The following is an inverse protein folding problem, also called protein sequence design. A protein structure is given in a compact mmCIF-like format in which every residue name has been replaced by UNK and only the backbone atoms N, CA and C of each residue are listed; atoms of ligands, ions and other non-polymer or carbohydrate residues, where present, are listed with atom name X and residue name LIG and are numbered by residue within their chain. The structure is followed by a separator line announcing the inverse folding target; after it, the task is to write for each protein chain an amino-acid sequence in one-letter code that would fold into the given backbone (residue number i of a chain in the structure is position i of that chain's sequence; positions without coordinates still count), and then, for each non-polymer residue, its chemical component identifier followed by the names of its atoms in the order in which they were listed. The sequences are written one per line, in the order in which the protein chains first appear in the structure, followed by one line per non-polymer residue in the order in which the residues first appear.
data_IF_918803840692
#
_entry.id   IF_918803840692
#
_cell.length_a   1.000
_cell.length_b   1.000
_cell.length_c   1.000
_cell.angle_alpha   90.00
_cell.angle_beta   90.00
_cell.angle_gamma   90.00
#
_symmetry.space_group_name_H-M   'P 1'
#
loop_
_entity.id
_entity.type
_entity.pdbx_description
1 polymer ?
#
# COMPACT_ATOMS: atom_id res chain seq x y z
N UNK A 1 26.77 22.28 37.09
CA UNK A 1 25.44 22.66 36.52
C UNK A 1 25.29 21.68 35.57
N UNK A 2 24.45 20.10 36.01
CA UNK A 2 24.46 19.33 34.80
C UNK A 2 22.98 19.96 33.94
N UNK A 3 23.14 19.73 32.90
CA UNK A 3 22.08 20.40 31.74
C UNK A 3 21.50 19.17 31.91
N UNK A 4 19.91 19.34 32.01
CA UNK A 4 18.97 18.65 31.69
C UNK A 4 18.65 18.20 30.26
N UNK A 5 18.86 17.10 29.60
CA UNK A 5 18.72 17.04 28.21
C UNK A 5 16.98 16.56 28.07
N UNK A 6 16.40 17.22 27.86
CA UNK A 6 15.12 17.19 27.77
C UNK A 6 14.66 16.88 26.68
N UNK A 7 13.84 15.77 26.92
CA UNK A 7 13.76 14.76 25.41
C UNK A 7 12.52 15.50 24.45
N UNK A 8 12.41 16.26 23.94
CA UNK A 8 11.36 16.79 22.81
C UNK A 8 10.83 15.82 22.04
N UNK A 9 9.72 14.76 22.85
CA UNK A 9 9.05 13.65 21.80
C UNK A 9 8.62 14.66 20.89
N UNK A 10 9.30 14.01 20.14
CA UNK A 10 8.97 14.72 18.82
C UNK A 10 7.80 13.84 18.00
N UNK A 11 6.71 13.31 18.69
CA UNK A 11 5.51 13.03 18.36
C UNK A 11 4.66 14.08 18.23
N UNK A 12 5.43 15.24 17.58
CA UNK A 12 4.27 15.98 17.27
C UNK A 12 3.77 15.57 15.31
N UNK A 13 2.08 15.35 15.69
CA UNK A 13 1.36 15.19 14.55
C UNK A 13 1.44 14.09 13.69
N UNK A 14 2.34 13.11 13.48
CA UNK A 14 2.08 11.94 12.64
C UNK A 14 0.81 11.37 12.46
N UNK A 15 0.05 12.32 11.28
CA UNK A 15 -1.46 12.00 11.22
C UNK A 15 -1.34 10.28 11.30
N UNK A 16 -1.95 10.05 12.18
CA UNK A 16 -2.52 8.71 12.69
C UNK A 16 -2.75 8.33 10.88
N UNK A 17 -2.72 7.03 10.77
CA UNK A 17 -2.84 6.59 8.94
C UNK A 17 -4.19 6.46 9.33
N UNK A 18 -4.65 7.03 8.53
CA UNK A 18 -6.23 6.68 7.93
C UNK A 18 -6.08 5.40 8.04
N UNK A 19 -6.54 4.31 8.81
CA UNK A 19 -6.87 3.09 8.14
C UNK A 19 -8.20 2.60 7.48
N UNK A 20 -7.40 2.66 6.05
CA UNK A 20 -8.75 2.70 4.70
C UNK A 20 -9.03 0.96 5.00
N UNK A 21 -9.77 0.89 5.68
CA UNK A 21 -10.41 -0.98 5.74
C UNK A 21 -11.21 -0.89 4.23
N UNK A 22 -10.31 -0.99 3.25
CA UNK A 22 -10.66 -1.21 1.85
C UNK A 22 -10.82 -2.61 1.61
N UNK A 23 -11.67 -3.32 0.83
CA UNK A 23 -11.80 -4.43 0.75
C UNK A 23 -10.50 -5.21 -0.01
N UNK A 24 -9.98 -6.22 0.37
CA UNK A 24 -9.08 -7.11 -0.09
C UNK A 24 -9.85 -7.83 -1.44
N UNK A 25 -8.53 -7.87 -2.39
CA UNK A 25 -8.98 -8.38 -3.96
C UNK A 25 -8.02 -10.07 -3.66
N UNK A 26 -9.39 -10.85 -3.96
CA UNK A 26 -8.74 -11.91 -3.67
C UNK A 26 -8.58 -12.93 -5.13
N UNK A 27 -9.01 -12.01 -6.30
CA UNK A 27 -8.72 -12.71 -7.86
C UNK A 27 -9.75 -13.57 -7.90
N UNK A 28 -11.27 -14.15 -6.69
CA UNK A 28 -11.54 -14.84 -7.11
C UNK A 28 -13.20 -14.43 -8.47
N UNK A 29 -13.82 -15.58 -8.58
CA UNK A 29 -15.25 -15.05 -9.59
C UNK A 29 -16.19 -14.16 -8.95
N UNK A 30 -16.50 -13.55 -9.68
CA UNK A 30 -17.57 -12.19 -9.44
C UNK A 30 -17.11 -11.54 -8.59
N UNK A 31 -15.84 -11.18 -8.27
CA UNK A 31 -15.11 -9.78 -7.77
C UNK A 31 -15.14 -9.31 -8.68
N UNK A 32 -15.63 -7.83 -8.44
CA UNK A 32 -15.64 -6.46 -9.31
C UNK A 32 -14.17 -5.56 -9.18
N UNK A 33 -13.32 -6.18 -10.23
CA UNK A 33 -11.77 -6.10 -9.80
C UNK A 33 -11.51 -4.24 -10.54
N UNK A 34 -12.47 -3.93 -11.15
CA UNK A 34 -12.86 -2.17 -11.46
C UNK A 34 -13.37 -1.33 -10.62
N UNK A 35 -14.05 -1.93 -9.79
CA UNK A 35 -14.74 -1.03 -8.48
C UNK A 35 -13.41 -1.53 -7.44
N UNK A 36 -12.62 -2.07 -7.52
CA UNK A 36 -11.76 -2.43 -6.75
C UNK A 36 -10.24 -1.38 -6.35
N UNK A 37 -10.15 -1.49 -7.93
CA UNK A 37 -8.87 -0.47 -8.56
C UNK A 37 -9.36 1.25 -8.11
N UNK A 38 -10.76 1.08 -8.33
CA UNK A 38 -10.89 2.23 -7.75
C UNK A 38 -10.80 3.07 -6.56
N UNK A 39 -11.43 2.00 -5.50
CA UNK A 39 -10.97 1.97 -3.83
C UNK A 39 -9.43 2.20 -3.98
N UNK A 40 -8.67 1.63 -4.57
CA UNK A 40 -7.20 1.98 -4.20
C UNK A 40 -6.85 3.31 -5.05
N UNK A 41 -7.40 3.89 -5.85
CA UNK A 41 -6.78 5.28 -6.51
C UNK A 41 -7.31 6.45 -5.36
N UNK A 42 -8.83 6.01 -5.02
CA UNK A 42 -9.51 6.77 -4.13
C UNK A 42 -8.01 6.86 -2.67
N UNK A 43 -7.89 5.30 -2.02
CA UNK A 43 -7.03 5.56 -0.75
C UNK A 43 -5.50 6.01 -1.28
N UNK A 44 -4.66 6.17 -2.43
CA UNK A 44 -3.78 6.61 -3.03
C UNK A 44 -3.78 8.24 -2.81
N UNK A 45 -5.02 8.40 -3.22
CA UNK A 45 -5.29 10.05 -3.62
C UNK A 45 -5.10 10.89 -2.41
N UNK A 46 -6.16 10.28 -1.03
CA UNK A 46 -6.20 10.39 0.37
C UNK A 46 -5.22 10.14 0.91
N UNK A 47 -4.15 9.16 0.61
CA UNK A 47 -3.30 9.13 2.03
C UNK A 47 -2.43 10.21 1.10
N UNK A 48 -1.99 10.92 0.00
CA UNK A 48 -1.11 11.50 -0.89
C UNK A 48 0.15 10.48 -1.19
N UNK A 49 -0.15 9.06 -1.42
CA UNK A 49 0.87 8.11 -1.76
C UNK A 49 1.26 8.53 -3.67
N UNK A 50 2.37 8.87 -3.22
CA UNK A 50 3.01 9.46 -4.70
C UNK A 50 3.76 8.71 -5.43
N UNK A 51 4.75 8.17 -4.82
CA UNK A 51 5.83 6.86 -4.97
C UNK A 51 5.68 5.81 -5.52
N UNK A 52 5.96 5.58 -6.53
CA UNK A 52 5.91 4.19 -7.51
C UNK A 52 6.02 3.29 -6.48
N UNK A 53 7.19 2.89 -5.58
CA UNK A 53 7.14 1.26 -4.78
C UNK A 53 6.30 1.68 -3.40
N UNK A 54 5.82 2.92 -2.75
CA UNK A 54 4.34 2.66 -2.11
C UNK A 54 3.17 2.90 -2.90
N UNK A 55 3.28 2.72 -4.40
CA UNK A 55 1.95 2.79 -4.93
C UNK A 55 1.74 1.10 -4.78
N UNK A 56 2.62 0.54 -5.41
CA UNK A 56 3.27 -1.12 -5.32
C UNK A 56 2.81 -1.63 -4.51
N UNK A 57 3.33 -0.79 -3.22
CA UNK A 57 3.93 -2.05 -2.08
C UNK A 57 2.07 -1.79 -0.83
N UNK A 58 1.41 -0.73 -1.83
CA UNK A 58 0.02 -0.35 -1.05
C UNK A 58 -0.95 -1.66 -1.92
N UNK A 59 -0.87 -1.58 -3.30
CA UNK A 59 -1.56 -3.01 -3.90
C UNK A 59 -1.47 -4.29 -3.08
N UNK A 60 -0.34 -4.50 -3.92
CA UNK A 60 0.11 -5.94 -2.84
C UNK A 60 -0.03 -6.11 -1.25
N UNK A 61 -0.28 -5.18 -1.04
CA UNK A 61 -1.00 -5.36 0.83
C UNK A 61 -2.34 -5.40 0.58
N UNK A 62 -3.22 -5.09 -0.02
CA UNK A 62 -4.82 -5.24 -0.61
C UNK A 62 -4.63 -6.21 -1.62
N UNK A 63 -3.70 -7.55 -2.07
CA UNK A 63 -4.04 -8.24 -2.61
C UNK A 63 -4.22 -9.49 -1.70
N UNK A 64 -5.41 -10.82 -1.89
CA UNK A 64 -5.32 -11.53 -1.02
C UNK A 64 -5.33 -12.96 -2.03
N UNK A 65 -5.29 -13.76 -1.54
CA UNK A 65 -5.44 -15.58 -2.18
C UNK A 65 -4.94 -15.40 -3.62
N UNK A 66 -5.85 -15.86 -4.60
CA UNK A 66 -5.23 -15.85 -5.65
C UNK A 66 -4.11 -14.92 -6.45
N UNK A 67 -4.97 -13.52 -6.00
CA UNK A 67 -4.59 -12.40 -6.89
C UNK A 67 -3.14 -11.98 -6.09
N UNK A 68 -2.72 -12.29 -4.89
CA UNK A 68 -1.58 -12.38 -3.99
C UNK A 68 -0.86 -13.08 -4.82
N UNK A 69 -1.12 -14.39 -4.47
CA UNK A 69 0.10 -15.57 -4.90
C UNK A 69 0.61 -15.63 -6.29
N UNK A 70 -0.14 -14.65 -7.04
CA UNK A 70 0.37 -13.90 -8.56
C UNK A 70 1.05 -13.37 -8.30
N UNK A 71 0.58 -12.37 -7.82
CA UNK A 71 1.56 -11.20 -7.44
C UNK A 71 2.97 -11.67 -6.59
N UNK A 72 3.16 -11.91 -5.71
CA UNK A 72 4.56 -12.34 -5.61
C UNK A 72 5.36 -13.91 -6.06
N UNK A 73 4.65 -14.34 -6.86
CA UNK A 73 5.17 -15.81 -8.08
C UNK A 73 5.62 -14.20 -9.13
N UNK A 74 5.20 -13.74 -9.51
CA UNK A 74 6.14 -12.70 -10.67
C UNK A 74 6.86 -11.90 -10.30
N UNK A 75 6.94 -11.39 -8.35
CA UNK A 75 8.19 -10.82 -8.13
C UNK A 75 9.28 -11.39 -7.78
N UNK A 76 8.99 -12.47 -7.62
CA UNK A 76 10.29 -13.78 -7.45
C UNK A 76 10.94 -14.09 -8.83
N UNK A 77 10.09 -13.68 -9.88
CA UNK A 77 10.73 -14.51 -11.11
C UNK A 77 11.30 -13.16 -11.80
N UNK A 78 10.91 -12.08 -11.51
CA UNK A 78 12.07 -10.96 -12.48
C UNK A 78 12.59 -10.08 -10.76
N UNK A 79 13.85 -9.73 -11.41
CA UNK A 79 14.59 -8.33 -10.18
C UNK A 79 14.18 -7.49 -9.71
N UNK A 80 12.87 -7.01 -10.33
CA UNK A 80 12.49 -5.79 -10.09
C UNK A 80 10.61 -6.03 -10.82
N UNK A 81 9.61 -7.03 -10.37
CA UNK A 81 8.70 -7.58 -11.35
C UNK A 81 7.88 -6.28 -11.69
N UNK A 82 7.70 -5.09 -10.35
CA UNK A 82 7.17 -3.95 -10.86
C UNK A 82 7.36 -2.45 -10.68
N UNK A 83 8.11 -2.21 -11.11
CA UNK A 83 8.93 -0.71 -11.16
C UNK A 83 7.66 -0.01 -10.94
N UNK A 84 6.57 -0.01 -11.29
CA UNK A 84 5.33 1.10 -11.44
C UNK A 84 3.76 0.57 -11.17
N UNK A 85 2.93 0.93 -10.57
CA UNK A 85 1.60 0.79 -10.55
C UNK A 85 1.08 0.32 -11.82
N UNK A 86 1.30 1.20 -12.59
CA UNK A 86 0.52 0.95 -14.37
C UNK A 86 1.46 -0.57 -14.80
N UNK A 87 2.46 -0.97 -14.07
CA UNK A 87 3.10 -2.39 -14.41
C UNK A 87 3.01 -3.78 -13.65
N UNK A 88 1.93 -3.64 -12.37
CA UNK A 88 1.45 -4.42 -11.52
C UNK A 88 -0.30 -4.98 -12.48
#
# INVERSE_FOLDING_TARGET
MPTRYVSISDEEDRPSPLRVEGKNYSGTEGENLILWIREIEMAMRSCLIKLDHQQVSLDISKLDGRAREWALTCSTSVDLSFPTWESL
#
